data_IF_001611118873
#
_entry.id   IF_001611118873
#
_cell.length_a   1.000
_cell.length_b   1.000
_cell.length_c   1.000
_cell.angle_alpha   90.00
_cell.angle_beta   90.00
_cell.angle_gamma   90.00
#
_symmetry.space_group_name_H-M   'P 1'
#
loop_
_entity.id
_entity.type
_entity.pdbx_description
1 polymer ?
#
# COMPACT_ATOMS: atom_id res chain seq x y z
N UNK A 1 22.28 -14.98 4.64
CA UNK A 1 22.41 -13.51 4.52
C UNK A 1 20.82 -13.92 6.00
N UNK A 2 21.37 -13.52 7.22
CA UNK A 2 20.04 -13.10 8.28
C UNK A 2 18.75 -12.47 7.88
N UNK A 3 17.59 -13.03 8.23
CA UNK A 3 16.48 -12.14 8.40
C UNK A 3 16.87 -10.41 8.50
N UNK A 4 16.81 -9.82 10.10
CA UNK A 4 17.39 -8.87 9.93
C UNK A 4 18.32 -8.00 8.83
N UNK A 5 18.99 -8.76 8.68
CA UNK A 5 20.42 -8.14 7.60
C UNK A 5 19.51 -8.26 6.13
N UNK A 6 18.61 -8.61 5.94
CA UNK A 6 17.43 -8.82 4.63
C UNK A 6 17.04 -7.46 5.04
N UNK A 7 16.22 -7.25 5.76
CA UNK A 7 14.95 -6.25 6.27
C UNK A 7 15.74 -4.88 6.42
N UNK A 8 16.97 -4.88 6.75
CA UNK A 8 17.73 -3.45 6.70
C UNK A 8 18.10 -3.30 5.11
N UNK A 9 18.84 -4.09 4.57
CA UNK A 9 19.02 -3.91 3.10
C UNK A 9 17.98 -3.77 2.62
N UNK A 10 16.45 -3.85 2.52
CA UNK A 10 15.19 -3.35 1.70
C UNK A 10 15.12 -2.46 2.08
N UNK A 11 14.81 -1.74 3.67
CA UNK A 11 14.62 -0.52 3.69
C UNK A 11 15.56 0.25 3.10
N UNK A 12 17.33 0.16 3.23
CA UNK A 12 18.27 0.98 2.81
C UNK A 12 17.78 0.89 1.30
N UNK A 13 17.33 -0.25 0.37
CA UNK A 13 17.29 -0.21 -1.09
C UNK A 13 15.57 0.63 -1.16
N UNK A 14 14.66 0.44 -0.80
CA UNK A 14 13.64 1.69 -1.14
C UNK A 14 13.90 3.27 -0.62
N UNK A 15 14.79 3.24 0.45
CA UNK A 15 15.07 4.96 0.93
C UNK A 15 16.02 5.26 -0.51
N UNK A 16 17.12 4.01 -0.74
CA UNK A 16 18.03 4.90 -1.55
C UNK A 16 17.62 5.28 -2.52
N UNK A 17 16.80 4.29 -3.53
CA UNK A 17 16.10 4.12 -4.86
C UNK A 17 15.16 5.25 -4.63
N UNK A 18 14.35 5.64 -3.69
CA UNK A 18 13.49 6.92 -3.21
C UNK A 18 14.59 8.33 -3.38
N UNK A 19 15.22 8.47 -2.91
CA UNK A 19 16.32 9.34 -2.98
C UNK A 19 16.90 9.76 -4.57
N UNK A 20 17.38 8.57 -4.69
CA UNK A 20 18.06 8.41 -6.58
C UNK A 20 16.77 8.94 -7.65
N UNK A 21 15.68 8.34 -6.89
CA UNK A 21 14.89 8.54 -8.16
C UNK A 21 13.91 10.13 -7.86
N UNK A 22 14.16 10.92 -7.04
CA UNK A 22 13.96 12.29 -6.52
C UNK A 22 15.16 13.15 -7.21
N UNK A 23 16.19 12.90 -6.94
CA UNK A 23 17.22 13.61 -7.89
C UNK A 23 16.93 13.57 -9.37
N UNK A 24 16.36 12.35 -9.82
CA UNK A 24 16.07 12.39 -11.24
C UNK A 24 14.87 12.59 -11.40
N UNK A 25 14.18 13.42 -10.57
CA UNK A 25 12.59 13.53 -10.72
C UNK A 25 12.56 14.43 -12.38
N UNK A 26 13.12 15.13 -12.62
CA UNK A 26 12.75 16.02 -14.26
C UNK A 26 13.18 15.21 -15.17
N UNK A 27 13.76 13.86 -15.33
CA UNK A 27 13.91 12.81 -16.12
C UNK A 27 12.71 11.60 -15.59
N UNK A 28 11.86 12.06 -15.95
CA UNK A 28 10.71 11.12 -15.82
C UNK A 28 10.36 9.59 -15.87
N UNK A 29 10.89 8.98 -17.51
CA UNK A 29 11.31 7.60 -17.65
C UNK A 29 12.61 6.96 -16.52
N UNK A 30 13.66 8.14 -16.58
CA UNK A 30 14.53 7.36 -15.70
C UNK A 30 14.17 7.22 -13.87
N UNK A 31 13.58 8.17 -13.51
CA UNK A 31 13.38 7.93 -12.26
C UNK A 31 12.23 6.95 -12.08
N UNK A 32 10.85 6.82 -12.79
CA UNK A 32 10.44 5.73 -13.03
C UNK A 32 10.86 4.05 -12.69
N UNK A 33 12.23 4.18 -13.98
CA UNK A 33 13.20 3.27 -13.54
C UNK A 33 13.52 2.89 -12.89
N UNK A 34 14.14 3.84 -11.84
CA UNK A 34 15.66 3.36 -10.55
C UNK A 34 14.14 3.43 -9.36
N UNK A 35 13.16 4.03 -9.45
CA UNK A 35 12.07 3.95 -8.17
C UNK A 35 11.92 2.46 -8.94
N UNK A 36 11.55 1.92 -9.95
CA UNK A 36 10.81 0.33 -9.92
C UNK A 36 11.80 -0.61 -9.75
N UNK A 37 12.83 -0.57 -10.37
CA UNK A 37 14.23 -1.39 -10.19
C UNK A 37 14.66 -1.66 -8.73
N UNK A 38 14.92 -0.93 -7.85
CA UNK A 38 15.14 -0.75 -6.11
C UNK A 38 14.02 -0.71 -5.76
N UNK A 39 12.57 -0.58 -5.72
CA UNK A 39 11.79 -1.13 -5.05
C UNK A 39 11.35 -3.15 -5.50
N UNK A 40 11.45 -3.40 -6.47
CA UNK A 40 11.22 -4.33 -6.88
C UNK A 40 12.14 -5.25 -6.44
N UNK A 41 13.65 -4.93 -6.35
CA UNK A 41 14.35 -6.05 -5.21
C UNK A 41 14.60 -5.44 -3.70
N UNK A 42 13.69 -4.26 -3.38
CA UNK A 42 13.57 -4.55 -2.01
C UNK A 42 12.33 -5.46 -1.49
N UNK A 43 11.67 -5.03 -2.61
CA UNK A 43 9.82 -6.05 -2.45
C UNK A 43 10.67 -7.90 -2.67
N UNK A 44 11.62 -8.17 -3.33
CA UNK A 44 11.81 -9.81 -3.11
C UNK A 44 12.71 -10.05 -2.16
N UNK A 45 13.57 -9.14 -1.17
CA UNK A 45 13.96 -8.99 -0.17
C UNK A 45 12.92 -9.49 0.91
N UNK A 46 12.09 -8.45 1.08
CA UNK A 46 11.07 -8.67 1.89
C UNK A 46 10.59 -10.09 2.06
N UNK A 47 9.77 -10.40 0.81
CA UNK A 47 9.52 -11.94 0.37
C UNK A 47 10.15 -13.06 1.47
N UNK A 48 11.80 -12.60 0.92
CA UNK A 48 12.29 -13.47 1.35
C UNK A 48 12.77 -13.81 2.84
N UNK A 49 12.81 -12.43 3.28
CA UNK A 49 13.04 -12.24 4.97
C UNK A 49 11.29 -13.12 5.21
N UNK A 50 10.40 -12.37 5.27
CA UNK A 50 9.06 -13.07 5.94
C UNK A 50 8.52 -14.32 5.45
N UNK A 51 9.40 -14.88 4.18
CA UNK A 51 9.30 -16.55 4.05
C UNK A 51 9.92 -17.22 5.14
N UNK A 52 11.31 -16.56 5.33
CA UNK A 52 12.16 -17.34 6.15
C UNK A 52 12.05 -17.47 7.30
N UNK A 53 11.44 -16.14 7.86
CA UNK A 53 10.78 -15.96 9.20
C UNK A 53 9.48 -16.54 9.48
N UNK A 54 8.67 -17.26 8.53
CA UNK A 54 7.74 -18.19 8.43
C UNK A 54 8.00 -18.99 8.77
N UNK A 55 8.85 -19.89 7.97
CA UNK A 55 9.59 -21.40 8.02
C UNK A 55 10.31 -21.60 9.22
N UNK A 56 10.42 -20.56 10.45
CA UNK A 56 11.19 -20.63 11.70
C UNK A 56 10.55 -19.89 12.74
N UNK A 57 9.13 -20.38 12.96
CA UNK A 57 8.65 -19.03 13.55
C UNK A 57 8.31 -19.33 15.33
N UNK A 58 8.99 -20.07 15.69
CA UNK A 58 9.73 -19.93 17.04
C UNK A 58 10.79 -19.31 17.32
N UNK A 59 11.61 -18.60 16.26
CA UNK A 59 12.45 -17.56 16.21
C UNK A 59 12.26 -15.82 16.38
N UNK A 60 12.37 -15.57 17.35
CA UNK A 60 11.77 -13.92 16.76
C UNK A 60 13.44 -13.65 17.00
N UNK A 61 14.07 -12.97 15.62
CA UNK A 61 14.73 -12.36 15.47
C UNK A 61 14.61 -10.72 15.98
N UNK A 62 15.65 -10.15 16.58
CA UNK A 62 16.08 -8.98 17.60
C UNK A 62 17.01 -8.54 16.75
N UNK A 63 16.99 -6.90 16.00
CA UNK A 63 17.81 -6.60 15.83
C UNK A 63 18.16 -5.13 16.33
N UNK A 64 18.92 -4.30 15.44
CA UNK A 64 18.97 -2.80 14.80
C UNK A 64 18.91 -2.57 13.55
N UNK A 65 17.92 -1.76 13.29
CA UNK A 65 17.54 -1.25 11.63
C UNK A 65 18.61 0.28 12.06
N UNK A 66 19.92 -0.51 10.57
CA UNK A 66 21.48 0.44 11.14
C UNK A 66 21.21 1.88 11.06
N UNK A 67 20.38 2.20 9.57
CA UNK A 67 20.15 3.47 9.64
C UNK A 67 19.32 4.52 10.26
N UNK A 68 18.04 3.99 11.34
CA UNK A 68 17.15 4.94 12.07
C UNK A 68 17.95 4.55 13.48
N UNK A 69 18.73 3.53 13.68
CA UNK A 69 19.58 3.61 15.12
C UNK A 69 17.50 2.82 15.88
N UNK A 70 16.29 2.16 15.23
CA UNK A 70 15.61 1.75 15.32
C UNK A 70 15.88 0.26 16.23
N UNK A 71 15.53 0.01 16.76
CA UNK A 71 14.86 -1.80 17.60
C UNK A 71 14.13 -2.26 16.81
N UNK A 72 14.20 -3.69 16.14
CA UNK A 72 13.57 -4.04 15.32
C UNK A 72 13.31 -5.61 16.31
N UNK A 73 12.18 -6.10 15.49
CA UNK A 73 11.74 -7.67 16.23
C UNK A 73 10.78 -8.47 15.09
N UNK A 74 11.19 -9.42 14.38
CA UNK A 74 10.49 -10.27 13.38
C UNK A 74 10.33 -11.27 14.11
N UNK A 75 8.97 -11.31 14.36
CA UNK A 75 8.62 -12.82 14.56
C UNK A 75 7.31 -13.00 13.67
N UNK A 76 6.47 -14.07 13.80
CA UNK A 76 5.50 -14.48 13.15
C UNK A 76 4.65 -13.65 12.27
N UNK A 77 3.41 -12.61 13.22
CA UNK A 77 2.84 -11.97 13.20
C UNK A 77 3.97 -10.54 12.21
N UNK A 78 4.86 -10.17 12.16
CA UNK A 78 5.33 -9.34 11.58
C UNK A 78 5.96 -9.80 10.08
N UNK A 79 6.37 -11.69 10.15
CA UNK A 79 6.87 -12.18 9.02
C UNK A 79 5.63 -11.91 8.04
N UNK A 80 4.33 -12.54 8.32
CA UNK A 80 3.36 -12.35 7.42
C UNK A 80 2.89 -10.81 7.41
N UNK A 81 3.06 -9.73 7.73
CA UNK A 81 2.54 -8.43 6.89
C UNK A 81 3.83 -7.98 6.48
N UNK A 82 4.63 -8.48 6.31
CA UNK A 82 6.53 -8.24 5.89
C UNK A 82 5.78 -9.14 4.43
N UNK A 83 5.67 -10.34 4.13
CA UNK A 83 5.50 -10.58 2.77
C UNK A 83 4.30 -10.06 2.46
N UNK A 84 3.13 -9.50 3.35
CA UNK A 84 1.81 -8.84 2.62
C UNK A 84 2.51 -7.57 1.74
N UNK A 85 3.34 -6.76 2.29
CA UNK A 85 3.66 -6.22 1.80
C UNK A 85 4.90 -6.33 0.72
N UNK A 86 5.78 -7.35 0.68
CA UNK A 86 6.56 -7.68 -0.29
C UNK A 86 5.72 -8.13 -1.57
N UNK A 87 5.02 -9.04 -1.38
CA UNK A 87 4.36 -9.88 -2.53
C UNK A 87 3.40 -8.25 -3.14
N UNK A 88 2.83 -7.41 -2.89
CA UNK A 88 1.95 -6.70 -3.10
C UNK A 88 2.87 -5.28 -4.09
N UNK A 89 4.04 -5.08 -2.93
CA UNK A 89 4.97 -4.20 -3.63
C UNK A 89 5.71 -4.63 -4.57
N UNK A 90 6.07 -5.40 -4.96
CA UNK A 90 6.76 -5.95 -6.60
C UNK A 90 5.92 -6.04 -7.97
N UNK A 91 5.06 -6.28 -7.55
CA UNK A 91 3.91 -5.78 -8.64
C UNK A 91 4.03 -4.22 -9.24
N UNK A 92 3.39 -3.97 -8.14
CA UNK A 92 3.63 -2.33 -8.00
C UNK A 92 4.69 -1.61 -8.82
N UNK A 93 6.19 -2.40 -8.35
CA UNK A 93 7.41 -1.73 -8.82
C UNK A 93 7.61 -1.97 -9.78
N UNK A 94 7.29 -3.19 -10.45
CA UNK A 94 7.22 -3.50 -11.97
C UNK A 94 6.49 -2.93 -12.95
N UNK A 95 5.13 -2.39 -12.30
CA UNK A 95 4.37 -1.12 -13.13
C UNK A 95 4.72 -0.20 -13.38
N UNK A 96 5.32 0.54 -11.98
CA UNK A 96 6.21 1.26 -11.81
C UNK A 96 6.98 2.00 -13.14
N UNK A 97 7.20 0.62 -13.64
CA UNK A 97 8.54 1.81 -14.80
C UNK A 97 8.06 1.18 -16.19
N UNK A 98 6.89 1.01 -16.07
CA UNK A 98 6.24 0.84 -17.83
C UNK A 98 5.59 2.15 -17.55
N UNK A 99 4.74 2.28 -16.92
CA UNK A 99 3.54 3.93 -16.42
C UNK A 99 4.40 5.10 -16.69
N UNK A 100 6.25 4.98 -15.61
CA UNK A 100 6.38 6.22 -16.41
C UNK A 100 6.99 6.92 -17.71
N UNK A 101 6.50 5.89 -18.86
CA UNK A 101 7.11 6.37 -20.03
C UNK A 101 5.77 7.03 -20.68
N UNK A 102 4.65 7.18 -20.13
CA UNK A 102 3.42 7.93 -20.50
C UNK A 102 4.17 9.47 -20.45
N UNK A 103 3.91 10.74 -21.15
CA UNK A 103 4.50 12.14 -20.90
C UNK A 103 3.58 12.74 -20.15
N UNK A 104 2.30 12.29 -19.90
CA UNK A 104 1.23 13.02 -18.19
C UNK A 104 1.69 12.81 -17.15
N UNK A 105 2.48 11.91 -16.83
CA UNK A 105 2.47 11.29 -15.34
C UNK A 105 3.41 12.02 -14.31
N UNK A 106 2.82 12.25 -13.24
CA UNK A 106 3.66 12.76 -12.26
C UNK A 106 4.99 11.81 -11.77
N UNK A 107 6.21 11.83 -11.93
CA UNK A 107 7.00 11.16 -11.37
C UNK A 107 6.64 11.04 -9.46
N UNK A 108 5.97 9.77 -9.49
CA UNK A 108 5.36 8.94 -8.19
C UNK A 108 6.42 8.29 -7.41
N UNK A 109 7.45 7.38 -8.52
CA UNK A 109 7.90 6.52 -8.10
C UNK A 109 8.80 6.85 -6.74
N UNK A 110 9.34 7.99 -6.51
CA UNK A 110 10.03 7.77 -5.06
C UNK A 110 9.04 8.56 -3.82
N UNK A 111 8.06 8.50 -4.22
CA UNK A 111 6.69 8.31 -2.69
C UNK A 111 6.56 7.21 -2.74
N UNK A 112 5.68 6.90 -3.79
CA UNK A 112 6.03 4.88 -3.90
C UNK A 112 6.92 4.36 -2.55
N UNK A 113 8.18 4.45 -3.41
CA UNK A 113 9.46 3.35 -2.62
C UNK A 113 9.55 4.15 -0.91
N UNK A 114 9.10 5.65 -0.77
CA UNK A 114 9.56 5.93 0.69
C UNK A 114 8.16 5.38 1.56
N UNK A 115 7.16 5.71 0.79
CA UNK A 115 5.69 5.01 1.38
C UNK A 115 6.20 3.15 1.92
N UNK A 116 6.31 2.38 1.38
CA UNK A 116 7.26 1.23 1.43
C UNK A 116 8.17 1.01 2.40
N UNK A 117 9.43 2.20 2.56
CA UNK A 117 10.20 1.94 3.46
C UNK A 117 9.20 2.14 4.49
N UNK A 118 8.64 2.91 4.84
CA UNK A 118 7.94 3.31 6.01
C UNK A 118 6.60 2.71 6.36
N UNK A 119 6.26 1.37 5.65
CA UNK A 119 5.55 0.90 5.83
C UNK A 119 6.33 -0.53 6.70
N UNK A 120 7.08 -0.31 5.78
CA UNK A 120 8.42 -2.08 6.43
C UNK A 120 8.58 -1.28 7.93
N UNK A 121 9.57 -0.28 8.45
CA UNK A 121 9.88 0.49 9.22
C UNK A 121 8.92 0.03 10.37
N UNK A 122 7.64 0.23 10.11
CA UNK A 122 6.13 0.22 10.96
C UNK A 122 6.25 -0.87 11.29
N UNK A 123 6.43 -2.17 10.51
CA UNK A 123 5.53 -3.61 10.52
C UNK A 123 7.09 -4.32 11.74
N UNK A 124 8.07 -3.72 11.82
CA UNK A 124 9.65 -4.28 12.33
C UNK A 124 9.26 -3.61 13.85
N UNK A 125 9.22 -2.47 13.70
CA UNK A 125 9.56 -1.26 15.28
C UNK A 125 8.88 -1.88 16.44
N UNK A 126 9.50 -1.92 17.19
CA UNK A 126 9.48 -2.09 19.25
C UNK A 126 9.27 -1.36 19.69
N UNK A 127 8.70 0.37 19.09
CA UNK A 127 8.50 1.16 19.70
C UNK A 127 7.09 2.11 19.56
N UNK A 128 6.42 2.19 20.47
CA UNK A 128 4.82 2.72 19.78
C UNK A 128 5.14 4.42 19.18
N UNK A 129 6.14 5.14 19.40
CA UNK A 129 6.00 6.16 18.88
C UNK A 129 6.75 6.52 17.48
N UNK A 130 8.30 5.45 17.38
CA UNK A 130 8.35 5.07 15.94
C UNK A 130 7.17 4.81 15.37
N UNK A 131 6.35 3.64 15.72
CA UNK A 131 5.73 3.31 14.92
C UNK A 131 4.54 4.84 14.07
N UNK A 132 3.83 5.57 15.42
CA UNK A 132 3.17 7.04 15.00
C UNK A 132 4.08 7.66 14.28
N UNK A 133 5.43 7.82 14.08
CA UNK A 133 6.02 8.38 12.91
C UNK A 133 6.36 7.76 11.61
N UNK A 134 6.15 6.62 11.73
CA UNK A 134 6.27 5.72 10.09
C UNK A 134 4.82 6.11 9.69
N UNK A 135 3.64 6.05 10.50
CA UNK A 135 2.60 5.88 9.68
C UNK A 135 2.31 7.16 9.42
N UNK A 136 2.54 8.28 9.93
CA UNK A 136 2.72 9.59 9.83
C UNK A 136 3.68 9.95 7.90
N UNK A 137 4.46 9.40 7.81
CA UNK A 137 5.13 9.61 6.99
C UNK A 137 4.53 8.35 5.42
N UNK A 138 3.80 7.00 6.28
CA UNK A 138 3.21 6.86 4.83
C UNK A 138 1.48 7.54 5.21
N UNK A 139 1.37 8.18 5.74
CA UNK A 139 0.05 9.34 5.33
C UNK A 139 0.71 10.32 4.39
N UNK A 140 1.36 10.88 4.59
CA UNK A 140 1.74 11.89 4.07
C UNK A 140 1.82 11.28 2.70
N UNK A 141 2.70 10.11 2.34
CA UNK A 141 3.30 9.79 1.14
C UNK A 141 2.02 9.30 0.07
N UNK A 142 0.68 9.04 0.89
CA UNK A 142 -0.56 8.37 0.26
C UNK A 142 -1.35 10.23 -0.11
N UNK A 143 -1.50 11.10 0.78
CA UNK A 143 -1.77 12.12 0.31
C UNK A 143 -1.24 12.54 -0.97
N UNK A 144 0.15 13.00 -1.07
CA UNK A 144 0.27 13.24 -1.77
C UNK A 144 0.26 12.03 -3.49
N UNK A 145 0.17 10.92 -3.42
CA UNK A 145 -0.15 10.29 -4.41
C UNK A 145 -1.61 9.97 -4.92
N UNK A 146 -1.97 10.76 -3.76
CA UNK A 146 -4.12 10.20 -4.49
C UNK A 146 -4.81 11.63 -5.00
N UNK A 147 -3.89 12.98 -5.06
CA UNK A 147 -3.90 13.76 -5.85
C UNK A 147 -5.57 14.82 -6.23
N UNK A 148 -6.54 14.06 -5.92
CA UNK A 148 -7.95 14.69 -5.73
C UNK A 148 -7.41 15.58 -5.27
N UNK A 149 -8.49 17.12 -5.85
CA UNK A 149 -8.54 18.16 -4.46
C UNK A 149 -9.82 18.42 -4.06
N UNK A 150 -10.89 17.22 -4.24
CA UNK A 150 -12.27 17.54 -3.75
C UNK A 150 -12.18 15.91 -2.72
N UNK A 151 -12.09 15.23 -2.90
CA UNK A 151 -12.00 14.17 -1.75
C UNK A 151 -10.98 14.06 -1.13
N UNK A 152 -9.68 14.85 -0.92
CA UNK A 152 -8.55 14.75 -0.57
C UNK A 152 -9.03 15.46 1.08
N UNK A 153 -9.74 16.72 0.71
CA UNK A 153 -10.01 17.29 2.44
C UNK A 153 -10.15 16.58 3.11
N UNK A 154 -11.21 15.97 3.23
CA UNK A 154 -11.60 15.09 3.87
C UNK A 154 -10.71 14.16 4.81
N UNK A 155 -10.41 12.97 3.57
CA UNK A 155 -9.28 12.13 3.60
C UNK A 155 -8.01 12.63 4.86
N UNK A 156 -7.57 14.20 4.26
CA UNK A 156 -6.30 14.72 4.76
C UNK A 156 -6.43 15.09 6.49
N UNK A 157 -8.23 15.39 6.45
CA UNK A 157 -8.46 15.75 7.79
C UNK A 157 -8.78 14.60 8.79
N UNK A 158 -9.25 14.11 8.67
CA UNK A 158 -9.80 12.90 9.43
C UNK A 158 -7.94 11.79 9.67
N UNK A 159 -6.73 11.89 8.39
CA UNK A 159 -5.77 11.28 8.82
C UNK A 159 -5.08 12.38 9.68
N UNK A 160 -5.12 13.56 9.99
CA UNK A 160 -4.49 14.11 10.99
C UNK A 160 -5.06 13.93 12.44
N UNK A 161 -6.42 13.96 11.90
CA UNK A 161 -6.83 13.64 13.65
C UNK A 161 -6.74 12.44 13.78
N UNK A 162 -6.35 11.52 12.86
CA UNK A 162 -6.02 9.95 12.91
C UNK A 162 -4.32 9.62 14.05
N UNK A 163 -3.67 10.88 13.47
CA UNK A 163 -2.36 11.17 13.84
C UNK A 163 -2.36 11.89 15.41
N UNK A 164 -2.79 12.56 15.57
CA UNK A 164 -3.31 13.64 17.24
C UNK A 164 -3.76 12.20 17.93
N UNK A 165 -4.31 11.67 17.72
CA UNK A 165 -4.95 10.72 18.59
C UNK A 165 -3.67 9.18 19.04
N UNK A 166 -2.78 9.45 18.16
CA UNK A 166 -1.97 8.63 17.89
C UNK A 166 -0.79 9.10 18.94
N UNK A 167 -0.19 9.93 18.84
CA UNK A 167 0.31 11.16 19.74
C UNK A 167 -0.30 11.03 20.96
N UNK A 168 -1.51 11.36 21.52
CA UNK A 168 -2.13 11.17 22.55
C UNK A 168 -2.28 10.02 22.89
N UNK A 169 -2.16 8.99 22.48
CA UNK A 169 -1.68 7.66 23.04
C UNK A 169 -0.56 7.23 23.62
N UNK A 170 0.33 8.38 22.93
CA UNK A 170 1.86 7.86 23.37
C UNK A 170 2.21 8.92 24.26
N UNK A 171 1.69 9.68 24.29
CA UNK A 171 1.77 10.96 25.48
C UNK A 171 1.00 9.87 26.62
N UNK A 172 -0.06 9.66 26.94
CA UNK A 172 -0.89 8.67 27.72
C UNK A 172 -0.11 7.58 28.34
N UNK A 173 0.51 6.91 26.86
CA UNK A 173 1.56 5.36 27.32
C UNK A 173 2.68 5.73 28.39
N UNK A 174 3.33 6.56 27.99
CA UNK A 174 4.20 7.21 28.20
C UNK A 174 4.43 8.27 29.44
N UNK A 175 3.36 8.74 30.08
CA UNK A 175 2.86 8.91 31.52
C UNK A 175 2.86 7.33 32.15
N UNK A 176 2.25 6.83 31.69
CA UNK A 176 1.48 5.68 32.49
C UNK A 176 2.78 5.14 32.99
N UNK A 177 3.18 3.92 32.04
CA UNK A 177 4.16 3.19 32.13
C UNK A 177 5.53 4.04 31.86
N UNK A 178 6.49 4.71 31.85
CA UNK A 178 7.50 5.78 31.64
C UNK A 178 8.41 5.19 30.36
N UNK A 179 7.46 4.43 29.26
CA UNK A 179 8.04 4.21 28.04
C UNK A 179 7.29 3.88 26.99
N UNK A 180 8.06 3.93 26.05
CA UNK A 180 7.21 3.62 24.98
C UNK A 180 7.70 1.95 23.79
N UNK A 181 8.60 1.24 24.60
CA UNK A 181 8.64 0.63 24.24
C UNK A 181 8.02 -0.81 24.33
N UNK A 182 7.22 -1.82 23.62
CA UNK A 182 6.10 -2.41 23.56
C UNK A 182 6.17 -3.88 24.16
N UNK A 183 7.81 -4.45 24.48
CA UNK A 183 8.22 -5.41 25.19
C UNK A 183 8.01 -4.74 26.73
N UNK A 184 8.41 -4.11 27.03
CA UNK A 184 7.96 -3.48 28.41
C UNK A 184 7.14 -2.95 29.00
N UNK A 185 6.26 -2.01 27.82
CA UNK A 185 4.72 -1.86 28.33
C UNK A 185 4.13 -3.70 28.46
N UNK A 186 4.08 -4.21 27.37
CA UNK A 186 3.81 -5.33 27.47
C UNK A 186 4.02 -6.50 28.80
N UNK A 187 4.89 -6.18 29.87
CA UNK A 187 5.51 -7.19 31.00
C UNK A 187 4.56 -5.98 31.77
N UNK A 188 4.55 -4.62 32.00
CA UNK A 188 4.05 -4.06 33.46
C UNK A 188 2.49 -4.24 32.34
N UNK A 189 2.22 -4.06 31.68
CA UNK A 189 0.31 -4.05 31.33
C UNK A 189 -0.30 -5.47 31.72
N UNK A 190 0.62 -6.40 31.89
CA UNK A 190 0.28 -7.86 32.71
C UNK A 190 0.06 -7.99 33.89
N UNK A 191 0.36 -7.36 34.96
CA UNK A 191 0.42 -6.41 36.07
C UNK A 191 -0.81 -5.91 36.79
N UNK A 192 -0.95 -4.73 35.54
CA UNK A 192 -1.96 -4.09 36.05
C UNK A 192 -3.46 -4.21 35.43
N UNK A 193 -4.55 -3.47 36.06
CA UNK A 193 -5.96 -2.93 35.51
C UNK A 193 -5.86 -2.75 34.31
N UNK A 194 -6.73 -3.22 32.94
CA UNK A 194 -6.44 -2.68 31.97
C UNK A 194 -7.23 -1.44 32.07
N UNK A 195 -6.60 -0.44 31.62
CA UNK A 195 -7.82 1.08 31.53
C UNK A 195 -7.95 1.24 29.77
N UNK A 196 -9.03 1.04 29.38
CA UNK A 196 -9.87 0.83 28.07
C UNK A 196 -9.54 2.68 27.60
N UNK A 197 -9.59 3.57 28.25
CA UNK A 197 -9.46 4.80 27.90
C UNK A 197 -8.32 4.83 27.51
N UNK A 198 -6.66 4.60 27.90
CA UNK A 198 -5.44 4.26 27.71
C UNK A 198 -5.59 3.99 26.35
N UNK A 199 -5.87 2.86 25.70
CA UNK A 199 -6.02 2.35 24.08
C UNK A 199 -6.73 2.70 23.72
N UNK A 200 -8.11 2.76 23.95
CA UNK A 200 -9.09 3.33 22.77
C UNK A 200 -8.72 4.67 21.95
N UNK A 201 -8.33 5.86 22.33
CA UNK A 201 -7.96 6.77 21.51
C UNK A 201 -6.44 5.86 20.13
N UNK A 202 -5.90 5.19 21.06
CA UNK A 202 -4.88 4.52 20.40
C UNK A 202 -5.53 3.46 18.91
N UNK A 203 -6.48 2.72 19.37
CA UNK A 203 -7.43 1.80 18.23
C UNK A 203 -8.30 3.10 17.24
N UNK A 204 -8.62 4.02 18.05
CA UNK A 204 -9.69 4.19 17.24
C UNK A 204 -8.72 5.69 15.86
N UNK A 205 -7.49 6.01 16.17
CA UNK A 205 -6.57 6.47 15.25
C UNK A 205 -5.94 5.99 14.66
N UNK A 206 -5.72 4.98 15.01
CA UNK A 206 -5.00 3.77 14.28
C UNK A 206 -6.16 3.25 12.79
N UNK A 207 -7.10 3.17 13.32
CA UNK A 207 -8.15 2.59 12.05
C UNK A 207 -8.69 4.05 11.32
N UNK A 208 -8.41 5.13 11.87
CA UNK A 208 -8.65 6.49 10.95
C UNK A 208 -7.63 6.36 9.90
N UNK A 209 -6.23 6.40 10.30
CA UNK A 209 -5.10 5.86 9.28
C UNK A 209 -5.51 4.90 8.36
N UNK A 210 -5.58 3.60 8.88
CA UNK A 210 -5.80 2.95 7.75
C UNK A 210 -7.09 2.50 7.16
N UNK A 211 -8.22 3.71 7.23
CA UNK A 211 -9.78 4.17 6.22
C UNK A 211 -10.18 3.00 6.84
N UNK A 212 -10.36 2.09 7.69
CA UNK A 212 -11.06 1.53 8.40
C UNK A 212 -12.59 1.57 9.07
N UNK A 213 -12.81 2.65 9.83
CA UNK A 213 -14.03 2.83 9.74
C UNK A 213 -14.67 3.68 8.91
N UNK A 214 -15.64 3.29 8.72
CA UNK A 214 -16.84 3.73 7.59
C UNK A 214 -17.70 5.07 8.03
N UNK A 215 -17.00 5.94 8.55
CA UNK A 215 -17.44 7.50 7.87
C UNK A 215 -17.93 7.89 6.58
N UNK A 216 -19.03 6.99 6.46
CA UNK A 216 -19.72 7.80 5.03
C UNK A 216 -19.35 8.32 4.19
N UNK A 217 -18.59 7.96 3.25
CA UNK A 217 -18.78 9.48 2.14
C UNK A 217 -17.30 9.01 0.59
N UNK A 218 -16.57 8.10 0.78
CA UNK A 218 -15.29 8.04 0.16
C UNK A 218 -15.38 6.94 -0.64
N UNK A 219 -15.86 5.99 -0.72
CA UNK A 219 -15.86 5.20 -1.58
C UNK A 219 -16.60 5.43 -3.26
N UNK A 220 -15.98 5.48 -4.14
CA UNK A 220 -16.11 6.20 -5.63
C UNK A 220 -17.79 5.75 -5.95
N UNK A 221 -18.79 6.34 -5.37
CA UNK A 221 -20.09 6.40 -6.38
C UNK A 221 -20.03 6.87 -7.61
N UNK A 222 -19.27 5.50 -8.30
CA UNK A 222 -19.89 5.44 -10.07
C UNK A 222 -20.69 5.39 -10.35
N UNK A 223 -21.92 6.13 -11.15
CA UNK A 223 -22.99 6.08 -11.59
C UNK A 223 -23.40 4.81 -12.02
N UNK A 224 -24.02 3.54 -11.83
CA UNK A 224 -24.13 2.41 -12.90
C UNK A 224 -24.75 2.74 -14.11
N UNK A 225 -23.79 3.25 -15.34
CA UNK A 225 -23.68 3.00 -17.33
C UNK A 225 -22.32 3.13 -17.53
N UNK A 226 -22.70 1.66 -17.91
CA UNK A 226 -21.47 1.72 -19.59
C UNK A 226 -20.29 0.96 -18.65
N UNK A 227 -20.12 -0.31 -18.94
CA UNK A 227 -18.74 -0.87 -19.11
C UNK A 227 -17.54 -0.18 -20.19
N UNK A 228 -16.30 -0.03 -19.83
CA UNK A 228 -15.22 -0.41 -19.86
C UNK A 228 -14.12 -1.42 -19.25
N UNK A 229 -14.05 -2.27 -19.27
CA UNK A 229 -13.28 -3.50 -18.98
C UNK A 229 -11.57 -2.77 -18.81
N UNK A 230 -11.27 -2.78 -17.61
CA UNK A 230 -9.82 -2.36 -17.26
C UNK A 230 -9.35 -1.67 -15.83
N UNK A 231 -10.28 -1.37 -15.40
CA UNK A 231 -10.23 -0.78 -13.71
C UNK A 231 -10.83 -0.98 -12.44
N UNK A 232 -11.42 -2.54 -12.74
CA UNK A 232 -11.89 -3.43 -11.67
C UNK A 232 -11.28 -4.51 -10.88
N UNK A 233 -9.60 -5.16 -11.28
CA UNK A 233 -9.11 -6.14 -10.51
C UNK A 233 -8.50 -5.64 -9.62
N UNK A 234 -8.55 -4.12 -8.95
CA UNK A 234 -8.00 -3.38 -7.51
C UNK A 234 -8.69 -3.35 -6.58
N UNK A 235 -10.02 -3.87 -6.26
CA UNK A 235 -11.37 -3.43 -5.64
C UNK A 235 -12.38 -4.37 -5.30
N UNK A 236 -12.20 -5.82 -5.44
CA UNK A 236 -13.12 -6.67 -5.38
C UNK A 236 -12.34 -7.83 -5.07
N UNK A 237 -11.46 -7.96 -4.15
CA UNK A 237 -11.42 -9.25 -3.28
C UNK A 237 -12.04 -9.65 -2.42
N UNK A 238 -12.87 -10.88 -2.09
CA UNK A 238 -13.46 -11.36 -0.93
C UNK A 238 -14.91 -9.94 -0.90
N UNK A 239 -16.00 -10.41 -1.01
CA UNK A 239 -17.01 -11.87 -0.82
C UNK A 239 -17.93 -11.63 -1.46
N UNK A 240 -18.37 -13.03 -1.82
CA UNK A 240 -19.82 -13.39 -2.43
C UNK A 240 -20.47 -13.60 -3.23
N UNK A 241 -19.78 -14.99 -4.15
CA UNK A 241 -20.80 -15.61 -5.13
C UNK A 241 -19.92 -16.67 -5.72
N UNK A 242 -19.42 -17.77 -4.08
CA UNK A 242 -19.24 -19.25 -4.43
C UNK A 242 -20.77 -20.35 -3.96
N UNK A 243 -21.60 -19.87 -4.56
CA UNK A 243 -22.48 -20.80 -4.87
C UNK A 243 -23.33 -20.27 -6.29
N UNK A 244 -23.85 -21.11 -7.08
CA UNK A 244 -24.33 -21.02 -8.38
C UNK A 244 -23.07 -20.52 -9.86
N UNK A 245 -22.29 -21.62 -10.36
CA UNK A 245 -22.61 -21.48 -11.54
C UNK A 245 -21.42 -23.33 -12.05
N UNK A 246 -22.06 -23.69 -11.17
CA UNK A 246 -21.23 -25.40 -11.84
C UNK A 246 -22.81 -26.22 -11.70
N UNK A 247 -23.27 -25.83 -12.96
CA UNK A 247 -23.76 -26.87 -14.20
C UNK A 247 -24.28 -26.17 -15.63
N UNK A 248 -24.08 -26.84 -16.40
CA UNK A 248 -24.51 -26.30 -17.70
C UNK A 248 -22.79 -25.91 -18.16
N UNK A 249 -21.99 -26.79 -18.67
CA UNK A 249 -21.01 -26.84 -19.52
C UNK A 249 -20.14 -28.17 -19.06
N UNK A 250 -21.49 -29.58 -19.82
CA UNK A 250 -20.76 -31.01 -20.30
C UNK A 250 -22.12 -31.47 -21.19
N UNK A 251 -22.77 -31.25 -22.07
CA UNK A 251 -23.23 -31.48 -23.21
C UNK A 251 -23.22 -30.43 -24.05
N UNK A 252 -23.18 -30.94 -25.50
CA UNK A 252 -22.62 -32.10 -26.21
C UNK A 252 -22.64 -31.54 -28.02
N UNK A 253 -21.84 -31.77 -28.40
CA UNK A 253 -21.73 -32.36 -30.07
C UNK A 253 -21.99 -31.20 -30.62
N UNK A 254 -21.05 -31.16 -32.12
CA UNK A 254 -21.30 -31.78 -33.63
C UNK A 254 -22.05 -30.64 -34.43
N UNK A 255 -21.74 -29.72 -35.09
CA UNK A 255 -21.68 -29.83 -36.56
C UNK A 255 -21.72 -28.32 -37.65
N UNK A 256 -20.76 -28.20 -38.47
CA UNK A 256 -20.87 -28.25 -39.52
C UNK A 256 -21.43 -26.77 -40.30
N UNK A 257 -21.48 -26.04 -41.07
CA UNK A 257 -20.42 -25.87 -42.11
C UNK A 257 -20.52 -24.87 -42.77
N UNK A 258 -19.52 -24.36 -43.79
CA UNK A 258 -19.71 -23.08 -44.62
C UNK A 258 -20.96 -22.07 -44.85
N UNK A 259 -20.88 -21.05 -45.30
CA UNK A 259 -21.45 -20.20 -46.32
C UNK A 259 -20.72 -18.81 -46.39
N UNK A 260 -19.30 -18.39 -47.09
CA UNK A 260 -19.42 -17.76 -48.65
C UNK A 260 -20.09 -16.63 -48.57
N UNK A 261 -19.79 -15.54 -49.20
CA UNK A 261 -19.47 -14.67 -50.27
C UNK A 261 -19.50 -13.26 -50.10
N UNK A 262 -18.96 -12.50 -50.62
CA UNK A 262 -19.07 -11.03 -51.52
C UNK A 262 -18.89 -9.60 -50.86
N UNK A 263 -18.07 -8.95 -51.04
CA UNK A 263 -18.13 -7.60 -52.22
C UNK A 263 -18.53 -6.26 -51.57
N UNK A 264 -18.43 -5.67 -52.35
CA UNK A 264 -18.42 -3.71 -52.36
C UNK A 264 -18.46 -2.95 -51.32
N UNK A 265 -17.37 -1.93 -51.20
CA UNK A 265 -17.62 -0.79 -51.69
C UNK A 265 -18.16 0.77 -51.75
N UNK A 266 -17.66 1.63 -50.96
CA UNK A 266 -18.41 2.65 -51.49
C UNK A 266 -18.06 3.91 -50.32
N UNK A 267 -17.35 5.25 -50.91
CA UNK A 267 -17.06 6.37 -50.72
C UNK A 267 -18.03 6.83 -49.13
N UNK A 268 -17.29 8.40 -48.64
CA UNK A 268 -18.00 9.28 -48.34
C UNK A 268 -17.75 9.99 -47.02
N UNK A 269 -16.88 11.52 -47.33
CA UNK A 269 -16.74 11.99 -45.94
C UNK A 269 -18.06 12.78 -45.07
N UNK A 270 -17.90 12.99 -43.76
CA UNK A 270 -18.16 14.18 -43.39
C UNK A 270 -17.59 14.31 -42.03
N UNK A 271 -16.77 15.63 -42.16
CA UNK A 271 -16.36 16.49 -41.06
C UNK A 271 -17.58 16.94 -40.14
N UNK A 272 -17.69 16.86 -38.84
CA UNK A 272 -18.05 17.93 -37.83
C UNK A 272 -18.38 17.36 -36.10
N UNK A 273 -18.61 18.54 -35.47
CA UNK A 273 -18.49 18.28 -34.18
C UNK A 273 -17.93 17.46 -33.11
N UNK A 274 -16.98 17.97 -32.49
CA UNK A 274 -17.33 17.98 -31.31
C UNK A 274 -16.25 19.67 -30.86
N UNK A 275 -16.92 20.86 -30.76
CA UNK A 275 -16.21 21.53 -30.15
C UNK A 275 -17.33 21.93 -28.63
N UNK A 276 -16.48 22.54 -27.36
CA UNK A 276 -16.57 22.95 -26.33
C UNK A 276 -17.35 21.59 -25.36
N UNK A 277 -16.64 21.30 -24.36
CA UNK A 277 -17.01 21.57 -22.66
C UNK A 277 -16.05 22.12 -22.08
N UNK A 278 -15.74 23.35 -21.48
CA UNK A 278 -14.97 23.64 -20.73
C UNK A 278 -16.01 23.64 -19.26
N UNK A 279 -15.18 23.10 -18.61
CA UNK A 279 -15.40 23.50 -17.12
C UNK A 279 -14.55 23.37 -15.94
N UNK A 280 -15.16 25.05 -15.12
CA UNK A 280 -14.66 25.41 -14.35
C UNK A 280 -14.76 24.59 -12.95
#
# INVERSE_FOLDING_TARGET
MSVIGLVNQAVAWYAASAVLAFLFAMRKPLSGAIAGIGGAVASAMLVVAGGAALLMPERIHGGMLQFLHLTIRVGGVNALWLLAIGLSALPVSLFNISWHRHPQVKANGPLVNLLLAAATCAVVVTNIGSLVVMAEIMALCAAFLTGCAASGKLWFALGRLGTLLMAWTCWLVCSTYGTLELAQINLQAADMMQNPLLWLPGLVGFALLAGAIPLHGWAPQAPRRGQRAGRRAVFHGSDESRSVRHADRFAGRRRAAAVVGRDAAGAGDDHRLYRRTVCR
#
